data_IF_670603937301
#
_entry.id   IF_670603937301
#
_cell.length_a   1.000
_cell.length_b   1.000
_cell.length_c   1.000
_cell.angle_alpha   90.00
_cell.angle_beta   90.00
_cell.angle_gamma   90.00
#
_symmetry.space_group_name_H-M   'P 1'
#
loop_
_entity.id
_entity.type
_entity.pdbx_description
1 polymer ?
#
# COMPACT_ATOMS: atom_id res chain seq x y z
N UNK A 1 4.61 5.00 -13.81
CA UNK A 1 6.13 4.81 -12.71
C UNK A 1 7.64 4.99 -13.89
N UNK A 2 7.81 5.04 -15.13
CA UNK A 2 8.84 4.58 -16.02
C UNK A 2 9.92 5.79 -15.90
N UNK A 3 9.64 6.86 -15.54
CA UNK A 3 10.69 8.06 -15.87
C UNK A 3 11.73 8.20 -14.50
N UNK A 4 11.48 7.31 -13.63
CA UNK A 4 12.76 7.05 -12.91
C UNK A 4 13.45 5.82 -12.56
N UNK A 5 12.38 4.53 -12.87
CA UNK A 5 12.97 3.19 -12.64
C UNK A 5 13.80 2.71 -13.22
N UNK A 6 14.90 3.82 -14.38
CA UNK A 6 15.78 3.30 -14.69
C UNK A 6 16.90 3.84 -14.45
N UNK A 7 16.59 4.94 -13.32
CA UNK A 7 17.90 5.62 -12.91
C UNK A 7 18.23 4.94 -10.89
N UNK A 8 17.40 3.90 -10.68
CA UNK A 8 17.24 2.86 -9.25
C UNK A 8 17.35 1.45 -9.68
N UNK A 9 19.17 1.77 -9.60
CA UNK A 9 19.79 0.24 -10.07
C UNK A 9 19.19 -0.73 -9.05
N UNK A 10 18.37 -1.47 -9.12
CA UNK A 10 18.41 -2.80 -8.04
C UNK A 10 16.63 -2.45 -7.58
N UNK A 11 16.35 -1.35 -8.28
CA UNK A 11 14.58 -0.75 -7.34
C UNK A 11 13.70 -2.63 -6.90
N UNK A 12 13.74 -1.84 -5.84
CA UNK A 12 12.31 -2.87 -5.76
C UNK A 12 10.86 -2.48 -5.29
N UNK A 13 9.65 -2.97 -5.96
CA UNK A 13 8.27 -2.28 -5.43
C UNK A 13 7.62 -2.81 -4.33
N UNK A 14 6.94 -2.17 -3.99
CA UNK A 14 5.94 -2.87 -2.67
C UNK A 14 4.91 -1.85 -3.32
N UNK A 15 3.97 -2.82 -3.57
CA UNK A 15 2.33 -2.26 -4.06
C UNK A 15 1.28 -2.54 -3.00
N UNK A 16 0.77 -1.92 -2.46
CA UNK A 16 -0.30 -1.98 -1.22
C UNK A 16 -1.84 -1.33 -2.30
N UNK A 17 -2.94 -2.83 -2.07
CA UNK A 17 -3.54 -2.99 -2.21
C UNK A 17 -4.65 -2.79 -1.20
N UNK A 18 -5.72 -1.59 -1.22
CA UNK A 18 -6.93 -1.65 0.19
C UNK A 18 -8.13 -1.93 -1.02
N UNK A 19 -9.36 -2.52 -0.38
CA UNK A 19 -10.69 -2.92 -0.63
C UNK A 19 -10.77 -1.31 -1.58
N UNK A 20 -11.53 -1.34 -2.55
CA UNK A 20 -11.88 -0.17 -3.62
C UNK A 20 -12.46 0.86 -3.19
N UNK A 21 -13.95 -0.20 -2.10
CA UNK A 21 -15.20 0.97 -1.87
C UNK A 21 -14.61 1.67 -0.43
N UNK A 22 -13.20 1.09 0.17
CA UNK A 22 -12.98 1.76 1.15
C UNK A 22 -11.79 3.15 0.88
N UNK A 23 -11.25 2.70 -0.63
CA UNK A 23 -10.48 3.83 -1.05
C UNK A 23 -11.68 4.56 -1.57
N UNK A 24 -12.58 4.83 -2.27
CA UNK A 24 -13.85 5.29 -2.63
C UNK A 24 -14.20 6.30 -1.70
N UNK A 25 -13.95 5.55 -0.88
CA UNK A 25 -15.60 6.44 0.89
C UNK A 25 -14.86 7.36 1.44
N UNK A 26 -13.08 7.00 1.11
CA UNK A 26 -11.98 7.68 2.47
C UNK A 26 -11.90 9.19 2.22
N UNK A 27 -12.69 9.52 1.08
CA UNK A 27 -12.41 11.14 0.35
C UNK A 27 -14.50 11.74 0.44
N UNK A 28 -15.26 10.78 0.80
CA UNK A 28 -16.35 11.44 0.31
C UNK A 28 -17.61 11.05 1.52
N UNK A 29 -17.95 11.87 2.50
CA UNK A 29 -18.59 12.23 3.37
C UNK A 29 -20.01 11.94 2.95
N UNK A 30 -20.48 11.75 1.82
CA UNK A 30 -21.60 12.40 0.79
C UNK A 30 -22.54 11.23 0.41
N UNK A 31 -23.79 11.46 0.20
CA UNK A 31 -24.64 10.48 -0.31
C UNK A 31 -25.13 10.26 -1.47
N UNK A 32 -25.11 9.26 -2.12
CA UNK A 32 -25.33 9.01 -3.00
C UNK A 32 -24.54 9.21 -4.59
N UNK A 33 -24.65 9.90 -5.90
CA UNK A 33 -24.02 9.29 -6.88
C UNK A 33 -22.60 9.74 -7.08
N UNK A 34 -22.21 10.75 -5.77
CA UNK A 34 -21.24 10.72 -5.90
C UNK A 34 -20.10 9.88 -5.44
N UNK A 35 -20.47 8.73 -4.44
CA UNK A 35 -19.63 7.48 -4.27
C UNK A 35 -19.68 6.71 -5.46
N UNK A 36 -20.48 6.13 -6.61
CA UNK A 36 -20.55 5.96 -7.87
C UNK A 36 -19.20 6.17 -8.37
N UNK A 37 -19.22 7.63 -8.37
CA UNK A 37 -18.14 7.96 -9.29
C UNK A 37 -16.88 8.06 -8.65
N UNK A 38 -16.52 7.84 -6.86
CA UNK A 38 -15.74 7.93 -6.73
C UNK A 38 -15.26 6.31 -6.73
N UNK A 39 -16.09 5.52 -6.84
CA UNK A 39 -15.88 4.27 -7.25
C UNK A 39 -15.09 3.79 -8.00
N UNK A 40 -15.76 4.60 -9.56
CA UNK A 40 -15.06 4.40 -10.68
C UNK A 40 -13.60 5.13 -10.82
N UNK A 41 -13.62 6.20 -10.23
CA UNK A 41 -12.12 6.99 -10.35
C UNK A 41 -11.11 6.08 -9.68
N UNK A 42 -11.78 5.33 -8.54
CA UNK A 42 -10.49 4.31 -7.55
C UNK A 42 -10.92 3.17 -8.61
N UNK A 43 -11.49 2.33 -9.28
CA UNK A 43 -11.38 1.56 -10.63
C UNK A 43 -10.61 2.10 -11.30
N UNK A 44 -10.69 3.30 -12.28
CA UNK A 44 -9.75 3.63 -13.09
C UNK A 44 -8.04 3.64 -12.50
N UNK A 45 -7.90 3.89 -11.35
CA UNK A 45 -6.73 4.23 -10.80
C UNK A 45 -5.57 2.81 -10.50
N UNK A 46 -7.06 2.33 -10.01
CA UNK A 46 -6.46 0.23 -9.96
C UNK A 46 -5.93 -0.17 -11.60
N UNK A 47 -6.88 -0.24 -12.31
CA UNK A 47 -6.83 -0.32 -13.26
C UNK A 47 -5.14 0.19 -14.16
N UNK A 48 -4.89 1.58 -14.02
CA UNK A 48 -3.79 2.01 -14.94
C UNK A 48 -2.46 1.62 -13.72
N UNK A 49 -2.94 1.18 -11.97
CA UNK A 49 -1.81 0.76 -11.24
C UNK A 49 -1.30 -0.52 -11.95
N UNK A 50 -2.19 -1.40 -12.23
CA UNK A 50 -2.27 -3.06 -12.83
C UNK A 50 -1.11 -3.17 -14.38
N UNK A 51 -2.12 -2.00 -14.90
CA UNK A 51 -0.96 -1.87 -16.58
C UNK A 51 0.16 -1.42 -16.07
N UNK A 52 0.65 -0.37 -15.30
CA UNK A 52 1.93 -0.31 -14.80
C UNK A 52 3.04 -1.43 -14.10
N UNK A 53 2.23 -1.81 -13.57
CA UNK A 53 3.21 -3.23 -12.93
C UNK A 53 3.23 -4.39 -13.45
N UNK A 54 2.51 -4.37 -14.56
CA UNK A 54 2.67 -5.34 -15.63
C UNK A 54 3.53 -5.23 -16.54
N UNK A 55 4.28 -4.28 -16.63
CA UNK A 55 5.41 -3.38 -17.43
C UNK A 55 6.53 -3.04 -16.89
N UNK A 56 6.46 -3.45 -15.49
CA UNK A 56 7.99 -2.93 -14.54
C UNK A 56 8.83 -4.40 -14.55
N UNK A 57 10.06 -4.34 -15.00
CA UNK A 57 11.32 -5.11 -15.25
C UNK A 57 11.68 -5.45 -14.20
N UNK A 58 11.03 -5.55 -12.64
CA UNK A 58 11.95 -5.21 -11.78
C UNK A 58 10.76 -6.62 -10.65
N UNK A 59 11.51 -6.64 -9.23
CA UNK A 59 10.79 -7.23 -8.23
C UNK A 59 9.18 -7.11 -7.60
N UNK A 60 8.38 -7.11 -7.19
CA UNK A 60 7.12 -6.39 -7.02
C UNK A 60 6.23 -7.61 -6.30
N UNK A 61 6.50 -7.27 -4.79
CA UNK A 61 5.85 -7.41 -3.77
C UNK A 61 4.38 -6.76 -3.78
N UNK A 62 3.08 -7.70 -4.12
CA UNK A 62 1.62 -6.66 -3.87
C UNK A 62 1.67 -7.45 -2.51
N UNK A 63 0.69 -6.42 -1.94
CA UNK A 63 0.49 -6.42 -0.40
C UNK A 63 -1.33 -6.07 -0.06
N UNK A 64 -1.98 -6.43 0.43
CA UNK A 64 -3.07 -6.31 0.88
C UNK A 64 -3.28 -5.65 2.29
N UNK A 65 -3.66 -4.69 2.34
CA UNK A 65 -3.99 -3.32 3.37
C UNK A 65 -4.63 -4.09 4.19
N UNK A 66 -5.66 -4.83 4.37
CA UNK A 66 -6.44 -5.74 4.94
C UNK A 66 -5.67 -6.95 6.10
N UNK A 67 -4.84 -7.34 5.00
CA UNK A 67 -3.76 -8.74 5.32
C UNK A 67 -2.96 -8.11 6.29
N UNK A 68 -1.93 -7.01 6.49
CA UNK A 68 -1.33 -6.39 6.87
C UNK A 68 -1.23 -5.54 8.30
N UNK A 69 -2.65 -5.06 8.14
CA UNK A 69 -3.28 -5.01 9.85
C UNK A 69 -3.96 -6.11 10.71
N UNK A 70 -4.16 -6.84 10.13
CA UNK A 70 -4.86 -8.21 11.04
C UNK A 70 -3.43 -9.16 11.32
N UNK A 71 -2.35 -9.17 10.76
CA UNK A 71 -1.38 -9.73 10.53
C UNK A 71 0.31 -8.82 10.27
N UNK A 72 0.39 -7.79 11.09
CA UNK A 72 1.26 -7.41 10.97
C UNK A 72 2.83 -7.48 11.11
N UNK A 73 3.24 -8.47 12.14
CA UNK A 73 4.43 -9.40 12.10
C UNK A 73 4.52 -9.96 10.73
N UNK A 74 3.79 -10.82 10.44
CA UNK A 74 3.93 -11.19 9.30
C UNK A 74 4.19 -10.11 7.71
N UNK A 75 3.28 -8.95 8.13
CA UNK A 75 3.67 -7.63 6.91
C UNK A 75 5.39 -7.31 7.30
N UNK A 76 5.62 -7.65 8.64
CA UNK A 76 7.35 -7.12 8.81
C UNK A 76 8.46 -8.30 7.99
N UNK A 77 7.94 -9.41 8.41
CA UNK A 77 8.81 -10.62 7.71
C UNK A 77 8.66 -10.42 6.69
N UNK A 78 7.59 -10.25 5.67
CA UNK A 78 7.84 -10.31 4.33
C UNK A 78 8.30 -9.29 3.46
N UNK A 79 8.25 -8.13 4.35
CA UNK A 79 8.90 -6.80 3.69
C UNK A 79 10.48 -7.27 4.18
N UNK A 80 10.88 -7.64 4.84
CA UNK A 80 12.16 -7.74 5.18
C UNK A 80 12.68 -8.83 4.61
N UNK A 81 12.18 -10.44 4.12
CA UNK A 81 12.20 -11.07 2.93
C UNK A 81 12.72 -10.84 1.70
N UNK A 82 11.52 -9.85 1.55
CA UNK A 82 11.37 -9.10 -0.07
C UNK A 82 12.18 -8.12 -0.11
N UNK A 83 13.10 -7.12 0.75
CA UNK A 83 13.97 -6.52 1.00
C UNK A 83 15.22 -7.47 1.21
N UNK A 84 15.51 -8.62 1.28
CA UNK A 84 16.83 -9.16 1.34
C UNK A 84 17.46 -8.84 3.11
N UNK A 85 16.95 -8.50 3.92
CA UNK A 85 17.11 -8.02 5.49
C UNK A 85 17.02 -8.93 6.14
N UNK A 86 17.83 -9.13 6.81
CA UNK A 86 18.02 -10.77 7.88
C UNK A 86 17.12 -10.10 9.02
N UNK A 87 15.79 -10.79 9.28
CA UNK A 87 14.70 -10.40 10.11
C UNK A 87 14.30 -11.51 11.03
N UNK A 88 14.13 -11.48 12.49
CA UNK A 88 13.56 -12.85 13.28
C UNK A 88 12.73 -12.65 13.49
N UNK A 89 11.45 -13.80 13.54
CA UNK A 89 10.12 -13.20 13.95
C UNK A 89 9.95 -12.81 15.63
N UNK A 90 10.65 -12.62 16.01
CA UNK A 90 10.75 -11.84 17.51
C UNK A 90 11.29 -10.44 16.98
N UNK A 91 11.76 -10.27 16.64
CA UNK A 91 12.15 -8.79 15.64
C UNK A 91 10.94 -8.37 15.24
N UNK A 92 10.45 -8.83 14.48
CA UNK A 92 9.20 -8.64 13.76
C UNK A 92 8.20 -8.31 14.32
N UNK A 93 8.09 -9.12 15.12
CA UNK A 93 6.58 -8.69 16.33
C UNK A 93 7.02 -7.59 17.22
N UNK A 94 8.39 -6.79 17.39
CA UNK A 94 8.56 -5.92 17.78
C UNK A 94 8.31 -4.68 17.43
N UNK A 95 8.79 -4.63 16.04
CA UNK A 95 8.85 -3.63 15.46
C UNK A 95 7.42 -3.68 14.42
N UNK A 96 6.78 -4.57 14.47
CA UNK A 96 4.74 -4.63 14.48
C UNK A 96 4.75 -3.83 15.33
N UNK A 97 4.84 -3.85 16.82
CA UNK A 97 3.88 -3.74 17.96
C UNK A 97 4.46 -2.18 18.12
N UNK A 98 5.64 -1.81 17.76
CA UNK A 98 5.89 -0.34 18.03
C UNK A 98 5.83 0.70 16.96
N UNK A 99 5.20 0.43 15.48
CA UNK A 99 5.25 1.18 14.37
C UNK A 99 4.10 0.74 13.82
N UNK A 100 3.35 -0.04 13.73
CA UNK A 100 2.17 -0.64 12.90
C UNK A 100 0.84 0.04 13.82
N UNK A 101 0.22 0.86 13.49
CA UNK A 101 -0.53 1.95 14.31
C UNK A 101 -2.03 1.79 13.52
N UNK A 102 -2.88 1.52 13.74
CA UNK A 102 -4.26 1.59 13.06
C UNK A 102 -4.52 3.50 13.26
N UNK A 103 -5.02 3.68 12.19
CA UNK A 103 -5.71 5.40 11.93
C UNK A 103 -4.82 6.07 12.83
N UNK A 104 -3.15 6.26 12.75
CA UNK A 104 -2.03 6.76 13.61
C UNK A 104 -2.62 8.34 13.02
N UNK A 105 -2.94 9.79 13.41
CA UNK A 105 -2.87 10.99 12.90
C UNK A 105 -1.67 11.44 12.18
N UNK A 106 -0.61 10.38 12.50
CA UNK A 106 0.88 10.62 11.54
C UNK A 106 0.44 10.53 10.02
N UNK A 107 -0.48 9.00 9.96
CA UNK A 107 -0.99 9.15 8.41
C UNK A 107 -1.56 9.88 7.40
N UNK A 108 -2.37 10.94 8.30
CA UNK A 108 -3.11 11.40 8.02
C UNK A 108 -2.21 12.79 7.50
N UNK A 109 -2.02 12.83 6.64
CA UNK A 109 -1.22 13.69 5.62
C UNK A 109 -1.83 15.81 6.15
N UNK A 110 -1.24 16.41 6.99
CA UNK A 110 -1.61 17.81 7.56
C UNK A 110 -2.61 18.15 5.90
N UNK A 111 -3.91 18.32 5.69
CA UNK A 111 -4.59 18.99 4.87
C UNK A 111 -4.28 20.32 4.74
N UNK A 112 -3.25 20.93 4.06
CA UNK A 112 -3.50 22.47 4.32
C UNK A 112 -4.41 22.62 2.98
N UNK A 113 -5.00 23.54 3.41
CA UNK A 113 -6.26 24.13 3.01
C UNK A 113 -6.42 24.94 1.70
#
# INVERSE_FOLDING_TARGET
>A
MQGCVPLMQGARFVVVFRDMLAVALRNNLSMGREQLEALERAEQGYRRLIKEIQRLEAPVLLLSYEKALQHPETLVTTLADFSGLPVSPERAAEIAASTIRNADPRYQGTQAG
#
